data_IF_822439489682
#
_entry.id   IF_822439489682
#
_cell.length_a   1.000
_cell.length_b   1.000
_cell.length_c   1.000
_cell.angle_alpha   90.00
_cell.angle_beta   90.00
_cell.angle_gamma   90.00
#
_symmetry.space_group_name_H-M   'P 1'
#
loop_
_entity.id
_entity.type
_entity.pdbx_description
1 polymer ?
#
# COMPACT_ATOMS: atom_id res chain seq x y z
N UNK A 1 -56.52 -18.79 -45.90
CA UNK A 1 -56.50 -17.73 -45.46
C UNK A 1 -55.31 -17.51 -44.92
N UNK A 2 -54.39 -17.01 -46.10
CA UNK A 2 -52.94 -16.77 -45.41
C UNK A 2 -52.67 -15.49 -45.23
N UNK A 3 -52.03 -14.72 -44.11
CA UNK A 3 -51.40 -13.83 -43.53
C UNK A 3 -50.09 -13.65 -43.79
N UNK A 4 -49.42 -13.08 -44.29
CA UNK A 4 -48.20 -13.02 -44.18
C UNK A 4 -47.43 -12.19 -43.59
N UNK A 5 -46.88 -12.16 -42.31
CA UNK A 5 -45.96 -10.90 -41.43
C UNK A 5 -45.15 -10.83 -42.21
N UNK A 6 -44.42 -9.01 -42.82
CA UNK A 6 -43.27 -8.70 -43.12
C UNK A 6 -42.64 -8.08 -41.96
N UNK A 7 -41.69 -8.60 -41.71
CA UNK A 7 -40.39 -8.44 -40.84
C UNK A 7 -39.78 -7.57 -41.46
N UNK A 8 -39.98 -5.91 -40.92
CA UNK A 8 -39.51 -4.92 -41.50
C UNK A 8 -37.79 -5.22 -40.61
N UNK A 9 -36.87 -5.29 -41.54
CA UNK A 9 -35.39 -5.45 -41.54
C UNK A 9 -34.80 -3.60 -41.59
N UNK A 10 -34.69 -2.99 -41.22
CA UNK A 10 -34.07 -2.05 -41.19
C UNK A 10 -33.69 -1.25 -39.63
N UNK A 11 -32.52 -1.81 -38.80
CA UNK A 11 -32.20 -0.60 -37.74
C UNK A 11 -31.11 -1.44 -37.15
N UNK A 12 -30.32 -2.57 -37.52
CA UNK A 12 -29.36 -3.12 -36.14
C UNK A 12 -27.94 -2.84 -36.89
N UNK A 13 -27.32 -2.16 -37.21
CA UNK A 13 -26.06 -1.68 -37.79
C UNK A 13 -24.82 -0.42 -37.14
N UNK A 14 -25.52 -0.07 -35.85
CA UNK A 14 -24.68 0.90 -35.25
C UNK A 14 -24.37 0.79 -33.55
N UNK A 15 -24.54 0.24 -33.24
CA UNK A 15 -24.72 -0.11 -31.50
C UNK A 15 -23.32 -0.92 -31.22
N UNK A 16 -23.00 -1.68 -32.35
CA UNK A 16 -21.90 -2.94 -31.81
C UNK A 16 -20.26 -2.23 -31.49
N UNK A 17 -19.68 -1.15 -32.46
CA UNK A 17 -18.28 -0.56 -32.05
C UNK A 17 -18.00 0.27 -30.74
N UNK A 18 -18.99 0.42 -29.77
CA UNK A 18 -18.83 1.62 -28.76
C UNK A 18 -18.78 0.82 -27.84
N UNK A 19 -19.76 -0.72 -27.71
CA UNK A 19 -19.80 -1.27 -26.37
C UNK A 19 -18.69 -2.09 -25.75
N UNK A 20 -18.00 -2.37 -27.58
CA UNK A 20 -16.98 -3.40 -27.24
C UNK A 20 -15.76 -2.40 -27.24
N UNK A 21 -15.40 -1.15 -27.60
CA UNK A 21 -14.52 -0.12 -27.08
C UNK A 21 -14.41 0.26 -25.42
N UNK A 22 -15.94 0.39 -24.98
CA UNK A 22 -15.71 0.61 -23.85
C UNK A 22 -15.65 -0.89 -23.06
N UNK A 23 -15.58 -1.68 -23.37
CA UNK A 23 -15.30 -2.83 -22.81
C UNK A 23 -13.68 -3.14 -23.11
N UNK A 24 -13.10 -3.14 -24.14
CA UNK A 24 -11.58 -2.86 -24.15
C UNK A 24 -10.97 -2.27 -23.56
N UNK A 25 -11.12 -0.49 -23.04
CA UNK A 25 -10.60 0.16 -21.77
C UNK A 25 -10.57 0.03 -21.03
N UNK A 26 -11.92 -0.49 -20.70
CA UNK A 26 -12.04 -1.06 -19.16
C UNK A 26 -11.14 -2.16 -19.00
N UNK A 27 -10.66 -3.52 -19.75
CA UNK A 27 -9.88 -4.75 -19.84
C UNK A 27 -8.36 -3.76 -19.44
N UNK A 28 -8.32 -2.92 -20.33
CA UNK A 28 -6.82 -2.21 -20.43
C UNK A 28 -6.63 -1.45 -19.23
N UNK A 29 -7.58 -0.98 -18.30
CA UNK A 29 -7.27 0.29 -17.63
C UNK A 29 -7.00 -1.21 -16.12
N UNK A 30 -8.36 -2.12 -16.27
CA UNK A 30 -8.23 -3.34 -15.06
C UNK A 30 -6.74 -4.03 -15.22
N UNK A 31 -5.83 -4.20 -16.13
CA UNK A 31 -4.92 -5.02 -16.50
C UNK A 31 -3.78 -3.50 -15.68
N UNK A 32 -3.92 -2.76 -16.18
CA UNK A 32 -2.87 -1.60 -15.28
C UNK A 32 -3.02 -1.39 -14.42
N UNK A 33 -4.82 -1.60 -13.56
CA UNK A 33 -4.48 -1.50 -11.78
C UNK A 33 -4.14 -2.31 -11.37
N UNK A 34 -3.97 -3.33 -11.46
CA UNK A 34 -3.24 -4.66 -11.09
C UNK A 34 -1.22 -4.02 -10.70
N UNK A 35 -1.12 -3.74 -11.13
CA UNK A 35 0.26 -3.14 -11.20
C UNK A 35 0.31 -1.72 -10.16
N UNK A 36 -0.95 -1.37 -10.06
CA UNK A 36 -0.80 0.15 -9.29
C UNK A 36 -1.19 0.27 -7.73
N UNK A 37 -1.82 -0.77 -7.52
CA UNK A 37 -2.53 -1.04 -6.31
C UNK A 37 -1.58 -1.74 -4.67
N UNK A 38 -0.29 -1.95 -5.61
CA UNK A 38 0.95 -2.70 -4.57
C UNK A 38 1.24 -2.06 -3.30
N UNK A 39 0.39 -1.86 -2.28
CA UNK A 39 0.90 -1.36 -0.78
C UNK A 39 2.23 -1.16 -0.76
N UNK A 40 2.61 0.23 -0.35
CA UNK A 40 3.56 0.42 0.23
C UNK A 40 3.11 0.92 1.74
N UNK A 41 4.05 0.29 2.76
CA UNK A 41 3.75 0.00 4.11
C UNK A 41 4.03 1.79 4.29
N UNK A 42 3.67 2.78 4.96
CA UNK A 42 3.95 4.02 5.69
C UNK A 42 5.31 4.19 5.75
N UNK A 43 6.08 3.18 6.46
CA UNK A 43 7.42 3.19 6.38
C UNK A 43 8.33 2.75 5.21
N UNK A 44 7.58 2.25 3.87
CA UNK A 44 8.56 2.09 2.96
C UNK A 44 8.06 3.41 1.47
N UNK A 45 7.22 3.55 1.92
CA UNK A 45 6.98 5.07 0.96
C UNK A 45 7.86 5.64 1.21
N UNK A 46 8.80 6.22 2.80
CA UNK A 46 9.99 6.79 2.52
C UNK A 46 11.05 5.81 1.97
N UNK A 47 11.47 5.18 1.50
CA UNK A 47 12.82 4.11 1.62
C UNK A 47 13.35 4.28 0.07
N UNK A 48 12.10 4.76 -1.59
CA UNK A 48 12.43 4.60 -2.48
C UNK A 48 12.91 6.10 -3.04
N UNK A 49 13.75 6.48 -2.68
CA UNK A 49 14.48 7.76 -3.94
C UNK A 49 14.44 7.32 -5.41
N UNK A 50 13.68 7.96 -6.37
CA UNK A 50 14.13 7.85 -7.78
C UNK A 50 15.62 7.46 -8.37
N UNK A 51 16.14 6.70 -9.15
CA UNK A 51 17.01 6.72 -9.92
C UNK A 51 16.97 7.47 -11.09
N UNK A 52 17.34 9.17 -11.04
CA UNK A 52 17.12 10.42 -11.98
C UNK A 52 17.71 9.31 -13.65
N UNK A 53 16.41 9.93 -14.29
CA UNK A 53 16.72 9.75 -15.68
C UNK A 53 17.59 11.09 -15.94
N UNK A 54 18.84 10.59 -16.68
CA UNK A 54 19.92 11.88 -17.30
C UNK A 54 19.64 11.06 -18.85
N UNK A 55 19.49 12.76 -19.53
CA UNK A 55 19.94 12.66 -20.69
C UNK A 55 20.95 13.03 -21.28
N UNK A 56 21.71 12.12 -21.64
CA UNK A 56 22.96 12.29 -23.11
C UNK A 56 24.20 13.09 -22.76
N UNK A 57 25.33 12.39 -22.71
CA UNK A 57 26.25 12.91 -23.44
C UNK A 57 27.79 12.96 -22.38
N UNK A 58 28.45 12.45 -22.93
CA UNK A 58 29.69 11.58 -22.03
C UNK A 58 29.63 11.05 -20.84
N UNK A 59 30.47 9.83 -21.55
CA UNK A 59 30.74 8.21 -20.39
C UNK A 59 32.24 9.12 -19.63
N UNK A 60 31.53 9.05 -18.55
CA UNK A 60 32.92 8.96 -17.06
C UNK A 60 32.66 7.91 -16.66
N UNK A 61 33.55 6.93 -16.52
CA UNK A 61 33.78 5.84 -15.68
C UNK A 61 33.10 5.82 -14.82
N UNK A 62 32.30 4.74 -14.51
CA UNK A 62 31.58 4.91 -13.12
C UNK A 62 32.56 4.75 -11.98
N UNK A 63 32.93 5.70 -11.18
CA UNK A 63 33.45 5.68 -10.13
C UNK A 63 32.58 4.71 -8.85
N UNK A 64 32.47 3.40 -8.49
CA UNK A 64 32.05 2.71 -7.57
C UNK A 64 32.35 3.49 -6.35
N UNK A 65 31.45 4.12 -5.89
CA UNK A 65 32.00 4.86 -4.50
C UNK A 65 31.35 4.21 -3.27
N UNK A 66 32.66 3.08 -3.18
CA UNK A 66 32.67 2.00 -2.36
C UNK A 66 32.82 3.01 -0.87
N UNK A 67 31.25 2.90 -0.49
CA UNK A 67 31.04 3.70 0.84
C UNK A 67 32.48 3.56 1.78
N UNK A 68 32.84 4.22 2.38
CA UNK A 68 33.90 3.36 3.46
C UNK A 68 32.42 2.44 4.15
N UNK A 69 33.82 1.54 4.70
CA UNK A 69 33.25 0.09 5.84
C UNK A 69 33.28 0.68 7.35
N UNK A 70 32.08 0.52 8.13
CA UNK A 70 32.12 1.50 8.97
C UNK A 70 32.96 0.83 9.92
N UNK A 71 33.95 1.35 10.19
CA UNK A 71 34.90 1.06 11.22
C UNK A 71 34.59 1.32 12.75
N UNK A 72 34.60 0.43 13.58
CA UNK A 72 34.13 0.17 15.12
C UNK A 72 35.77 -0.09 15.96
N UNK A 73 35.40 1.32 16.91
CA UNK A 73 36.93 1.24 17.62
C UNK A 73 36.70 1.05 18.85
N UNK A 74 35.45 0.95 19.30
CA UNK A 74 35.39 0.60 20.67
C UNK A 74 34.08 -0.08 21.30
N UNK A 75 33.73 -0.19 22.08
CA UNK A 75 32.54 -0.77 22.50
C UNK A 75 31.31 -0.16 21.84
N UNK A 76 30.51 -1.00 21.46
CA UNK A 76 29.14 -0.34 20.52
C UNK A 76 27.96 0.36 21.47
N UNK A 77 27.62 1.45 21.70
CA UNK A 77 25.85 1.34 22.80
C UNK A 77 25.29 1.76 21.79
N UNK A 78 23.99 1.18 22.76
CA UNK A 78 22.30 1.28 21.94
C UNK A 78 22.53 2.69 21.07
N UNK A 79 22.75 4.06 21.98
CA UNK A 79 22.80 5.12 20.79
C UNK A 79 23.67 5.35 20.22
N UNK A 80 24.20 5.06 19.50
CA UNK A 80 25.72 5.10 18.55
C UNK A 80 24.41 4.34 17.65
N UNK A 81 24.07 2.93 17.73
CA UNK A 81 22.98 1.90 16.91
C UNK A 81 22.09 2.96 16.31
N UNK A 82 21.15 3.53 17.39
CA UNK A 82 20.31 4.17 17.19
C UNK A 82 20.56 5.77 16.16
N UNK A 83 21.26 6.47 17.00
CA UNK A 83 22.17 7.57 15.97
C UNK A 83 22.06 7.42 14.35
N UNK A 84 22.57 5.97 14.43
CA UNK A 84 22.63 5.69 12.74
C UNK A 84 21.43 5.24 12.15
N UNK A 85 20.63 4.55 12.69
CA UNK A 85 19.05 4.39 12.50
C UNK A 85 18.20 5.66 12.17
N UNK A 86 18.10 6.46 12.79
CA UNK A 86 17.53 7.83 12.82
C UNK A 86 17.91 8.91 11.66
N UNK A 87 19.26 8.83 11.47
CA UNK A 87 20.12 9.18 10.33
C UNK A 87 19.66 8.12 8.93
N UNK A 88 19.00 7.41 9.18
CA UNK A 88 18.60 6.30 8.20
C UNK A 88 19.92 5.68 7.26
N UNK A 89 20.70 5.63 7.84
CA UNK A 89 22.07 4.90 7.78
C UNK A 89 21.75 3.55 8.49
N UNK A 90 20.46 2.53 7.39
CA UNK A 90 20.83 1.51 7.97
C UNK A 90 21.53 0.21 7.66
N UNK A 91 22.24 0.36 6.93
CA UNK A 91 23.39 -0.79 6.83
C UNK A 91 24.11 -0.46 8.12
N UNK A 92 24.82 0.80 8.26
CA UNK A 92 25.59 0.81 9.56
C UNK A 92 24.83 0.74 10.78
N UNK A 93 23.83 1.19 10.94
CA UNK A 93 22.80 0.91 12.40
C UNK A 93 22.46 -0.51 12.36
N UNK A 94 22.83 -1.45 11.21
CA UNK A 94 22.01 -3.24 10.99
C UNK A 94 23.47 -3.66 11.86
N UNK A 95 24.71 -3.41 11.14
CA UNK A 95 26.18 -3.79 11.80
C UNK A 95 26.53 -3.46 13.31
N UNK A 96 25.74 -2.48 13.60
CA UNK A 96 25.94 -1.60 14.61
C UNK A 96 24.92 -2.07 16.42
N UNK A 97 23.73 -2.45 15.37
CA UNK A 97 22.84 -2.94 16.24
C UNK A 97 23.29 -4.71 16.47
N UNK A 98 23.70 -5.35 15.66
CA UNK A 98 24.11 -6.93 15.59
C UNK A 98 25.37 -6.63 16.15
N UNK A 99 26.57 -5.97 16.48
CA UNK A 99 27.40 -6.00 17.20
C UNK A 99 26.87 -5.70 18.51
N UNK A 100 26.00 -4.62 18.84
CA UNK A 100 24.98 -4.57 20.43
C UNK A 100 24.21 -5.75 21.13
N UNK A 101 23.21 -6.27 19.68
CA UNK A 101 22.54 -7.61 20.48
C UNK A 101 23.69 -8.60 20.59
N UNK A 102 24.67 -8.78 20.31
CA UNK A 102 25.65 -10.17 19.71
C UNK A 102 26.44 -10.12 21.56
N UNK A 103 26.79 -8.61 21.92
CA UNK A 103 27.35 -8.46 23.43
C UNK A 103 26.09 -8.48 24.95
N UNK A 104 24.75 -8.45 24.07
CA UNK A 104 23.88 -8.50 25.02
C UNK A 104 22.77 -9.72 24.77
N UNK A 105 22.90 -11.05 24.75
CA UNK A 105 22.13 -11.62 24.30
C UNK A 105 20.72 -12.08 24.74
N UNK A 106 20.55 -11.13 25.93
CA UNK A 106 19.14 -11.49 26.66
C UNK A 106 18.63 -10.43 26.48
N UNK A 107 19.00 -9.16 25.83
CA UNK A 107 18.12 -8.41 25.37
C UNK A 107 17.50 -8.05 23.74
N UNK A 108 16.12 -8.56 24.08
CA UNK A 108 14.82 -8.84 23.45
C UNK A 108 14.97 -7.35 22.47
N UNK A 109 14.94 -6.05 22.90
CA UNK A 109 15.21 -5.15 22.15
C UNK A 109 16.24 -4.53 21.05
N UNK A 110 17.24 -4.59 22.07
CA UNK A 110 18.93 -5.03 20.73
C UNK A 110 18.70 -5.83 19.42
N UNK A 111 17.67 -7.04 19.66
CA UNK A 111 17.52 -7.73 18.30
C UNK A 111 16.36 -7.16 17.06
N UNK A 112 15.43 -7.08 18.13
CA UNK A 112 14.32 -6.42 17.59
C UNK A 112 14.43 -4.76 17.01
N UNK A 113 15.77 -3.91 17.61
CA UNK A 113 16.20 -2.65 16.48
C UNK A 113 17.42 -3.59 15.45
N UNK A 114 17.77 -4.41 15.76
CA UNK A 114 18.95 -5.17 14.79
C UNK A 114 17.72 -5.85 13.22
N UNK A 115 16.46 -6.04 13.87
CA UNK A 115 15.53 -6.49 12.94
C UNK A 115 14.64 -5.71 11.94
N UNK A 116 14.96 -4.22 12.69
CA UNK A 116 13.97 -2.91 11.92
C UNK A 116 15.03 -2.13 10.89
N UNK A 117 16.36 -2.55 11.52
CA UNK A 117 17.21 -2.16 10.96
C UNK A 117 17.75 -3.06 9.45
N UNK A 118 17.82 -3.99 9.61
CA UNK A 118 17.98 -5.20 9.08
C UNK A 118 16.79 -4.68 7.87
N UNK A 119 15.51 -4.85 7.90
CA UNK A 119 14.32 -4.39 7.63
C UNK A 119 14.29 -3.32 6.23
N UNK A 120 14.99 -2.22 6.83
CA UNK A 120 15.35 -1.12 6.36
C UNK A 120 16.32 -1.13 5.43
N UNK A 121 17.08 -1.84 5.55
CA UNK A 121 18.44 -2.14 4.70
C UNK A 121 17.50 -2.35 3.40
N UNK A 122 16.61 -3.23 3.54
CA UNK A 122 16.48 -4.59 2.67
C UNK A 122 16.93 -6.02 2.69
N UNK A 123 17.49 -6.29 3.80
CA UNK A 123 17.78 -7.48 3.97
C UNK A 123 16.90 -8.04 4.92
N UNK A 124 16.15 -8.94 3.87
CA UNK A 124 14.71 -9.57 4.76
C UNK A 124 15.04 -10.91 5.45
N UNK A 125 16.26 -11.41 5.45
CA UNK A 125 16.94 -12.94 5.65
C UNK A 125 17.07 -12.67 7.43
N UNK A 126 18.13 -11.73 7.27
CA UNK A 126 18.36 -11.06 9.06
C UNK A 126 17.36 -10.52 9.60
N UNK A 127 16.80 -9.49 9.05
CA UNK A 127 15.66 -9.18 10.26
C UNK A 127 14.76 -10.02 10.51
N UNK A 128 14.45 -11.00 9.64
CA UNK A 128 13.43 -12.10 10.04
C UNK A 128 14.21 -13.09 11.43
N UNK A 129 15.44 -13.63 11.13
CA UNK A 129 16.35 -14.08 12.06
C UNK A 129 16.38 -13.43 13.46
N UNK A 130 16.27 -11.99 13.00
CA UNK A 130 16.56 -10.67 14.04
C UNK A 130 15.11 -10.95 15.32
N UNK A 131 14.43 -10.56 14.33
CA UNK A 131 12.88 -10.72 14.91
C UNK A 131 12.42 -11.72 15.83
N UNK A 132 12.97 -13.36 15.25
CA UNK A 132 12.57 -14.19 16.17
C UNK A 132 13.56 -14.34 17.14
N UNK A 133 14.74 -14.01 17.02
CA UNK A 133 15.84 -13.75 18.39
C UNK A 133 14.63 -12.97 19.75
N UNK A 134 14.33 -11.90 19.01
CA UNK A 134 13.78 -11.21 20.14
C UNK A 134 12.37 -11.89 20.90
N UNK A 135 11.92 -12.51 19.91
CA UNK A 135 10.82 -13.38 20.50
C UNK A 135 11.16 -14.70 20.91
N UNK A 136 12.32 -15.13 21.15
CA UNK A 136 12.65 -16.24 21.52
C UNK A 136 13.15 -15.42 23.12
N UNK A 137 13.86 -14.47 23.10
CA UNK A 137 13.95 -13.85 24.80
C UNK A 137 12.52 -13.35 25.45
N UNK A 138 11.92 -13.06 24.44
CA UNK A 138 10.59 -12.13 24.99
C UNK A 138 9.36 -12.50 23.84
N UNK A 139 8.64 -13.79 24.10
CA UNK A 139 7.10 -14.04 23.57
C UNK A 139 6.29 -13.02 23.36
N UNK A 140 5.96 -12.17 24.02
CA UNK A 140 4.79 -11.37 24.51
C UNK A 140 5.56 -9.91 23.51
N UNK A 141 6.76 -9.72 22.96
CA UNK A 141 7.25 -8.36 22.14
C UNK A 141 6.39 -8.25 21.08
N UNK A 142 4.97 -7.89 21.63
CA UNK A 142 3.99 -7.29 20.27
C UNK A 142 4.62 -6.58 19.00
N UNK A 143 5.82 -5.78 19.10
CA UNK A 143 6.03 -5.07 18.18
C UNK A 143 6.81 -5.91 16.68
N UNK A 144 7.24 -6.67 17.78
CA UNK A 144 8.51 -8.14 16.84
C UNK A 144 7.46 -8.81 16.49
N UNK A 145 6.40 -9.41 16.74
CA UNK A 145 5.54 -10.11 16.42
C UNK A 145 4.90 -9.31 15.19
N UNK A 146 4.32 -8.04 14.81
CA UNK A 146 4.11 -7.16 13.99
C UNK A 146 5.15 -6.91 12.22
N UNK A 147 6.49 -6.96 13.19
CA UNK A 147 7.39 -6.63 11.97
C UNK A 147 7.76 -7.82 11.60
N UNK A 148 7.93 -9.14 12.44
CA UNK A 148 8.05 -10.34 11.67
C UNK A 148 7.41 -10.55 10.51
N UNK A 149 5.80 -10.65 11.13
CA UNK A 149 4.84 -10.89 9.92
C UNK A 149 4.21 -10.00 8.83
N UNK A 150 4.74 -8.47 8.95
CA UNK A 150 5.44 -7.96 8.04
C UNK A 150 6.46 -8.30 6.82
N UNK A 151 7.48 -8.90 6.94
CA UNK A 151 8.77 -9.55 6.76
C UNK A 151 8.23 -10.84 6.03
N UNK A 152 7.43 -11.58 7.00
CA UNK A 152 7.34 -13.08 6.07
C UNK A 152 6.05 -12.92 4.91
N UNK A 153 5.06 -11.85 5.20
CA UNK A 153 4.23 -11.76 3.98
C UNK A 153 5.12 -10.97 3.10
N UNK A 154 6.01 -9.91 2.98
CA UNK A 154 7.00 -9.56 1.83
C UNK A 154 7.92 -10.71 1.00
N UNK A 155 7.97 -11.62 2.45
CA UNK A 155 8.79 -12.53 1.71
C UNK A 155 8.02 -14.03 0.73
N UNK A 156 6.73 -14.07 0.93
CA UNK A 156 5.81 -14.70 -0.12
C UNK A 156 5.50 -15.97 1.45
N UNK A 157 5.48 -15.48 2.94
CA UNK A 157 5.16 -16.88 3.72
C UNK A 157 3.76 -16.16 4.69
N UNK A 158 2.51 -16.06 3.75
CA UNK A 158 1.21 -15.66 4.64
C UNK A 158 0.68 -16.35 5.87
N UNK A 159 1.09 -17.28 5.63
CA UNK A 159 0.56 -18.42 6.50
C UNK A 159 1.29 -18.15 7.86
N UNK A 160 2.65 -18.48 7.81
CA UNK A 160 3.65 -17.94 9.07
C UNK A 160 3.78 -16.65 9.46
N UNK A 161 2.90 -15.37 8.68
CA UNK A 161 2.74 -14.46 9.12
C UNK A 161 1.81 -14.39 9.74
N UNK A 162 0.45 -15.35 9.77
CA UNK A 162 -0.70 -15.17 10.17
C UNK A 162 -0.32 -15.89 11.65
N UNK A 163 0.34 -16.47 11.62
CA UNK A 163 0.66 -17.02 12.84
C UNK A 163 0.99 -15.59 13.96
N UNK A 164 1.67 -15.16 13.60
CA UNK A 164 2.44 -13.75 14.21
C UNK A 164 1.05 -12.73 14.61
N UNK A 165 0.75 -12.89 13.47
CA UNK A 165 -0.28 -11.31 14.01
C UNK A 165 -1.67 -11.92 14.74
N UNK A 166 -2.06 -13.38 14.82
CA UNK A 166 -2.78 -13.72 15.81
C UNK A 166 -1.93 -13.47 17.35
N UNK A 167 -0.84 -14.14 17.22
CA UNK A 167 -0.34 -14.28 18.73
C UNK A 167 -0.17 -12.48 18.93
N UNK A 168 -0.01 -11.79 17.93
CA UNK A 168 -0.13 -9.72 18.24
C UNK A 168 -1.68 -9.01 18.97
N UNK A 169 -2.39 -10.22 17.99
CA UNK A 169 -4.46 -9.96 18.12
C UNK A 169 -4.30 -10.10 19.79
N UNK A 170 -3.61 -11.40 20.41
CA UNK A 170 -3.84 -11.81 21.84
C UNK A 170 -3.20 -10.76 22.87
N UNK A 171 -2.24 -10.27 22.35
CA UNK A 171 -1.09 -9.88 23.45
C UNK A 171 -1.79 -8.39 23.58
N UNK A 172 -2.29 -7.87 22.37
CA UNK A 172 -2.84 -6.39 22.48
C UNK A 172 -3.50 -6.50 21.44
N UNK A 173 -5.25 -6.87 22.12
CA UNK A 173 -6.68 -6.90 21.59
C UNK A 173 -6.99 -5.09 21.63
N UNK A 174 -6.49 -3.71 22.02
CA UNK A 174 -6.51 -2.64 21.55
C UNK A 174 -6.31 -1.83 20.41
N UNK A 175 -5.11 -2.57 19.28
CA UNK A 175 -4.50 -1.96 18.32
C UNK A 175 -5.36 -2.54 16.61
N UNK A 176 -5.46 -1.78 16.30
CA UNK A 176 -6.37 -1.80 15.09
C UNK A 176 -4.95 -2.91 13.70
N UNK A 177 -3.70 -2.62 14.30
CA UNK A 177 -2.74 -2.55 13.32
C UNK A 177 -2.72 -4.21 12.74
N UNK A 178 -2.88 -5.09 13.75
CA UNK A 178 -2.83 -6.38 13.84
C UNK A 178 -3.69 -6.86 12.86
N UNK A 179 -5.18 -6.53 13.06
CA UNK A 179 -6.27 -6.65 12.27
C UNK A 179 -5.61 -6.02 10.89
N UNK A 180 -5.81 -5.12 10.46
CA UNK A 180 -5.28 -4.52 9.41
C UNK A 180 -4.21 -5.52 8.31
N UNK A 181 -3.01 -6.02 9.38
CA UNK A 181 -2.15 -6.80 8.62
C UNK A 181 -2.61 -8.44 8.42
N UNK A 182 -3.64 -8.28 8.85
CA UNK A 182 -4.61 -10.00 8.60
C UNK A 182 -5.50 -9.91 7.80
N UNK A 183 -5.90 -8.68 7.59
CA UNK A 183 -6.19 -8.16 6.30
C UNK A 183 -5.47 -8.42 4.68
N UNK A 184 -4.34 -7.75 5.28
CA UNK A 184 -3.22 -8.28 3.94
C UNK A 184 -2.87 -9.46 3.57
N UNK A 185 -2.86 -10.24 4.98
CA UNK A 185 -2.78 -11.82 4.50
C UNK A 185 -3.97 -12.48 3.98
N UNK A 186 -4.78 -12.23 4.19
CA UNK A 186 -5.99 -12.96 3.41
C UNK A 186 -6.21 -12.39 2.30
N UNK A 187 -5.69 -11.28 1.83
CA UNK A 187 -5.79 -10.75 0.35
C UNK A 187 -4.98 -11.23 -0.61
N UNK A 188 -3.58 -11.68 0.32
CA UNK A 188 -2.23 -12.60 -0.36
C UNK A 188 -2.81 -13.59 -0.87
N UNK A 189 -3.71 -14.49 0.26
CA UNK A 189 -4.20 -15.83 0.04
C UNK A 189 -5.40 -16.03 -1.16
N UNK A 190 -5.68 -14.59 -1.67
CA UNK A 190 -7.08 -14.42 -2.29
C UNK A 190 -8.38 -14.43 -1.88
N UNK A 191 -7.99 -14.79 -0.55
CA UNK A 191 -9.89 -14.78 0.78
C UNK A 191 -9.72 -13.17 0.51
N UNK A 192 -10.90 -12.69 -0.49
CA UNK A 192 -10.75 -11.76 -0.50
C UNK A 192 -11.85 -11.25 0.63
N UNK A 193 -13.05 -12.03 1.00
CA UNK A 193 -14.23 -11.65 1.59
C UNK A 193 -13.75 -11.60 2.92
N UNK A 194 -12.62 -12.69 3.21
CA UNK A 194 -12.17 -12.76 4.97
C UNK A 194 -11.29 -11.64 4.82
N UNK A 195 -10.85 -10.57 4.08
CA UNK A 195 -9.70 -9.63 3.47
C UNK A 195 -10.73 -8.32 4.25
N UNK A 196 -11.54 -8.13 3.25
CA UNK A 196 -12.47 -7.22 3.62
C UNK A 196 -13.08 -6.92 4.95
N UNK A 197 -13.56 -8.24 5.73
CA UNK A 197 -13.57 -8.45 6.91
C UNK A 197 -12.45 -8.11 8.50
N UNK A 198 -11.58 -8.84 7.65
CA UNK A 198 -10.50 -7.79 8.66
C UNK A 198 -10.34 -6.25 8.79
N UNK A 199 -10.19 -5.91 7.18
CA UNK A 199 -10.24 -4.41 6.91
C UNK A 199 -11.25 -3.41 7.87
N UNK A 200 -12.41 -4.09 7.81
CA UNK A 200 -13.76 -3.27 8.38
C UNK A 200 -13.55 -3.39 9.69
N UNK A 201 -12.92 -4.71 10.76
CA UNK A 201 -12.92 -4.97 12.04
C UNK A 201 -11.72 -3.90 12.23
N UNK A 202 -10.57 -3.49 11.55
CA UNK A 202 -9.57 -3.21 11.67
C UNK A 202 -10.14 -1.45 11.98
N UNK A 203 -11.01 -0.63 11.23
CA UNK A 203 -11.10 0.42 10.92
C UNK A 203 -12.51 0.40 12.36
N UNK A 204 -13.28 -0.24 12.56
CA UNK A 204 -14.18 -0.59 14.06
C UNK A 204 -13.67 -0.11 14.99
N UNK A 205 -12.43 -1.04 15.17
CA UNK A 205 -11.37 -0.96 16.32
C UNK A 205 -10.76 0.81 16.00
N UNK A 206 -10.50 0.99 15.17
CA UNK A 206 -9.92 2.90 15.06
C UNK A 206 -10.75 3.31 13.82
N UNK A 207 -11.15 3.88 14.18
CA UNK A 207 -12.44 4.58 12.89
C UNK A 207 -11.18 5.78 11.92
N UNK A 208 -9.91 5.85 12.75
CA UNK A 208 -8.68 6.66 12.17
C UNK A 208 -7.50 5.93 11.54
N UNK A 209 -7.36 4.74 11.55
CA UNK A 209 -6.70 3.99 10.59
C UNK A 209 -6.96 4.35 9.16
N UNK A 210 -6.38 5.10 9.10
CA UNK A 210 -6.37 5.52 7.34
C UNK A 210 -5.60 4.89 6.38
N UNK A 211 -5.24 3.85 7.04
CA UNK A 211 -4.09 2.41 6.25
C UNK A 211 -5.36 1.50 6.18
N UNK A 212 -6.39 1.44 6.77
CA UNK A 212 -7.11 0.52 6.66
C UNK A 212 -8.29 0.61 5.70
N UNK A 213 -8.38 1.80 5.98
CA UNK A 213 -9.40 2.45 4.74
C UNK A 213 -8.78 2.43 3.57
N UNK A 214 -7.66 2.88 3.31
CA UNK A 214 -7.06 2.50 1.96
C UNK A 214 -6.89 0.96 1.31
N UNK A 215 -6.35 -0.04 2.48
CA UNK A 215 -6.10 -0.79 1.84
C UNK A 215 -7.93 -1.75 1.41
N UNK A 216 -8.83 -1.39 2.31
CA UNK A 216 -10.72 -1.92 1.58
C UNK A 216 -10.38 -1.34 0.83
N UNK A 217 -10.41 0.12 0.27
CA UNK A 217 -10.70 0.73 -0.68
C UNK A 217 -9.82 0.20 -2.03
N UNK A 218 -8.59 0.08 -1.86
CA UNK A 218 -7.62 -0.42 -2.79
C UNK A 218 -8.09 -1.75 -3.06
N UNK A 219 -8.80 -2.73 -2.13
CA UNK A 219 -9.12 -4.09 -2.65
C UNK A 219 -10.63 -4.35 -3.42
N UNK A 220 -11.51 -3.17 -3.01
CA UNK A 220 -12.48 -2.65 -3.83
C UNK A 220 -12.13 -2.39 -5.19
N UNK A 221 -11.37 -1.71 -5.26
CA UNK A 221 -10.73 -1.41 -6.90
C UNK A 221 -10.54 -2.75 -7.58
N UNK A 222 -9.44 -3.56 -7.07
CA UNK A 222 -9.48 -5.04 -7.57
C UNK A 222 -10.58 -5.78 -7.69
N UNK A 223 -11.61 -6.16 -7.03
CA UNK A 223 -12.58 -6.73 -7.25
C UNK A 223 -13.47 -5.86 -8.00
N UNK A 224 -13.12 -5.06 -8.78
CA UNK A 224 -14.10 -4.11 -9.79
C UNK A 224 -15.53 -3.38 -9.11
N UNK A 225 -15.04 -3.19 -7.92
CA UNK A 225 -16.37 -2.49 -7.17
C UNK A 225 -16.11 -1.20 -6.74
N UNK A 226 -15.75 -0.42 -8.06
CA UNK A 226 -15.39 0.60 -7.88
C UNK A 226 -16.04 1.84 -7.05
N UNK A 227 -17.29 2.08 -7.46
CA UNK A 227 -18.40 2.63 -6.82
C UNK A 227 -17.94 2.67 -4.87
N UNK A 228 -18.06 1.51 -4.55
CA UNK A 228 -18.05 1.12 -3.08
C UNK A 228 -16.56 1.05 -2.18
N UNK A 229 -15.42 1.59 -3.54
CA UNK A 229 -13.84 1.99 -2.96
C UNK A 229 -13.73 3.44 -2.32
N UNK A 230 -14.85 4.45 -3.51
CA UNK A 230 -14.83 5.59 -3.40
C UNK A 230 -14.68 6.14 -1.71
N UNK A 231 -16.13 5.62 -1.00
CA UNK A 231 -16.53 5.99 0.53
C UNK A 231 -14.96 5.73 1.69
N UNK A 232 -14.06 4.77 1.57
CA UNK A 232 -13.12 4.45 2.36
C UNK A 232 -12.33 4.85 1.93
N UNK A 233 -11.96 5.49 0.46
CA UNK A 233 -11.28 6.43 -0.19
C UNK A 233 -10.42 7.72 0.33
N UNK A 234 -11.96 8.38 0.12
CA UNK A 234 -12.55 9.71 0.66
C UNK A 234 -11.94 10.07 1.63
N UNK A 235 -12.78 9.03 2.75
CA UNK A 235 -12.60 8.98 4.27
C UNK A 235 -11.21 9.40 5.15
N UNK A 236 -10.09 7.80 4.16
CA UNK A 236 -8.83 8.49 4.53
C UNK A 236 -7.79 9.93 3.89
N UNK A 237 -8.32 10.12 2.92
CA UNK A 237 -7.94 11.38 2.14
C UNK A 237 -8.57 12.64 3.31
N UNK A 238 -9.54 11.95 3.75
CA UNK A 238 -10.56 13.58 4.66
C UNK A 238 -9.23 13.54 6.11
N UNK A 239 -9.12 12.36 6.59
CA UNK A 239 -8.77 12.21 7.97
C UNK A 239 -6.89 12.74 7.70
N UNK A 240 -6.12 11.91 6.68
CA UNK A 240 -5.06 12.44 6.26
C UNK A 240 -4.79 12.60 5.17
N UNK A 241 -4.79 13.60 4.40
CA UNK A 241 -4.47 14.40 3.14
C UNK A 241 -2.49 14.67 2.93
N UNK A 242 -2.06 14.20 3.32
CA UNK A 242 -0.57 14.01 2.95
C UNK A 242 -0.15 13.04 2.63
N UNK A 243 -0.82 12.16 2.28
CA UNK A 243 -0.05 10.72 1.79
C UNK A 243 -0.78 10.67 0.21
N UNK A 244 0.52 10.85 -0.67
CA UNK A 244 0.17 11.13 -2.02
C UNK A 244 -0.53 9.51 -2.22
N UNK A 245 0.26 8.38 -1.84
CA UNK A 245 -0.98 7.04 -2.02
C UNK A 245 -2.20 7.43 -2.16
N UNK A 246 -2.91 7.48 -0.32
CA UNK A 246 -4.40 7.89 -0.68
C UNK A 246 -5.23 8.99 -2.12
N UNK A 247 -4.57 10.06 -2.32
CA UNK A 247 -4.95 10.62 -3.44
C UNK A 247 -4.90 9.85 -4.53
N UNK A 248 -3.80 9.03 -4.53
CA UNK A 248 -3.75 8.25 -5.66
C UNK A 248 -4.88 7.36 -6.44
N UNK A 249 -5.25 6.55 -5.14
CA UNK A 249 -5.84 5.33 -5.14
C UNK A 249 -7.27 5.84 -5.42
N UNK A 250 -7.77 7.01 -4.74
CA UNK A 250 -9.32 8.22 -5.02
C UNK A 250 -9.19 8.40 -6.31
N UNK A 251 -8.45 8.69 -6.92
CA UNK A 251 -8.20 8.86 -8.34
C UNK A 251 -8.39 8.17 -9.03
N UNK A 252 -7.54 7.10 -8.66
CA UNK A 252 -7.98 5.54 -9.72
C UNK A 252 -9.76 4.86 -9.38
N UNK A 253 -9.81 5.06 -8.12
CA UNK A 253 -11.67 4.80 -7.98
C UNK A 253 -12.57 5.38 -9.12
N UNK A 254 -11.96 6.72 -9.13
CA UNK A 254 -13.02 7.71 -9.38
C UNK A 254 -12.69 7.55 -11.22
N UNK A 255 -11.72 7.50 -11.67
CA UNK A 255 -11.51 7.27 -13.12
C UNK A 255 -11.98 6.51 -13.49
N UNK A 256 -11.87 4.67 -12.49
CA UNK A 256 -12.64 3.29 -13.32
C UNK A 256 -14.18 3.94 -12.91
N UNK A 257 -14.86 4.74 -12.64
CA UNK A 257 -16.15 5.05 -12.52
C UNK A 257 -16.40 6.20 -13.53
N UNK A 258 -15.54 6.79 -14.54
CA UNK A 258 -15.87 7.51 -15.52
C UNK A 258 -15.75 8.73 -15.00
N UNK A 259 -15.60 9.52 -13.68
CA UNK A 259 -15.21 10.44 -13.08
C UNK A 259 -13.22 10.89 -13.66
N UNK A 260 -13.87 11.37 -15.25
CA UNK A 260 -12.11 11.36 -15.08
C UNK A 260 -11.29 13.05 -14.66
N UNK A 261 -12.24 13.99 -14.45
CA UNK A 261 -11.86 15.62 -13.81
C UNK A 261 -11.60 15.34 -12.69
N UNK A 262 -12.34 14.93 -11.90
CA UNK A 262 -12.26 14.35 -10.34
C UNK A 262 -10.77 13.30 -10.14
N UNK A 263 -10.93 12.86 -11.14
CA UNK A 263 -9.51 11.97 -11.21
C UNK A 263 -8.18 12.44 -11.17
N UNK A 264 -8.21 13.75 -12.18
CA UNK A 264 -7.21 14.19 -12.70
C UNK A 264 -6.73 15.32 -11.25
N UNK A 265 -7.89 15.97 -10.59
CA UNK A 265 -7.78 16.37 -9.43
C UNK A 265 -6.87 15.41 -8.56
N UNK A 266 -7.37 14.81 -7.91
CA UNK A 266 -6.63 13.76 -7.31
C UNK A 266 -5.19 13.27 -7.44
N UNK A 267 -4.86 12.80 -8.98
CA UNK A 267 -3.31 12.83 -9.18
C UNK A 267 -3.05 13.80 -8.88
N UNK A 268 -3.18 15.18 -8.98
CA UNK A 268 -2.30 16.13 -9.52
C UNK A 268 -2.06 16.73 -7.82
N UNK A 269 -3.13 16.43 -6.89
CA UNK A 269 -2.58 16.40 -5.24
C UNK A 269 -2.00 15.38 -4.90
N UNK A 270 -1.85 14.51 -5.57
CA UNK A 270 -0.92 12.97 -5.31
C UNK A 270 0.41 13.57 -5.75
N UNK A 271 0.50 14.18 -6.72
CA UNK A 271 2.16 14.92 -7.26
C UNK A 271 2.14 16.22 -6.75
N UNK A 272 1.35 16.88 -6.00
CA UNK A 272 1.88 17.90 -4.69
C UNK A 272 2.64 17.82 -3.97
N UNK A 273 2.27 16.58 -3.15
CA UNK A 273 2.66 15.95 -1.88
C UNK A 273 4.05 15.46 -2.18
N UNK A 274 4.28 14.67 -3.37
CA UNK A 274 5.40 13.85 -3.78
C UNK A 274 5.11 14.08 -5.13
N UNK A 275 6.06 15.28 -5.88
CA UNK A 275 6.19 14.89 -7.11
C UNK A 275 6.66 14.13 -7.83
N UNK A 276 7.46 13.01 -7.44
CA UNK A 276 8.23 11.95 -8.24
C UNK A 276 7.17 10.83 -8.32
N UNK A 277 5.91 10.95 -7.63
CA UNK A 277 5.20 9.64 -7.42
C UNK A 277 5.06 8.74 -8.83
N UNK A 278 5.64 8.10 -9.78
CA UNK A 278 5.17 7.55 -10.84
C UNK A 278 3.54 6.67 -10.95
N UNK A 279 3.27 6.50 -10.15
CA UNK A 279 1.86 5.96 -10.61
C UNK A 279 1.13 7.08 -10.71
N UNK A 280 1.17 8.23 -9.88
CA UNK A 280 0.04 9.13 -10.37
C UNK A 280 0.52 10.11 -11.93
N UNK A 281 2.08 10.07 -11.78
CA UNK A 281 2.51 10.36 -12.81
C UNK A 281 1.99 9.77 -14.15
N UNK A 282 2.20 8.52 -14.30
CA UNK A 282 1.55 7.93 -15.46
C UNK A 282 -0.07 7.75 -15.17
N UNK A 283 -0.62 7.65 -14.15
CA UNK A 283 -2.29 7.89 -14.23
C UNK A 283 -2.99 9.08 -14.51
N UNK A 284 -2.08 10.60 -14.24
CA UNK A 284 -2.48 11.68 -15.33
C UNK A 284 -2.17 11.68 -16.31
N UNK A 285 -1.06 11.11 -16.71
CA UNK A 285 -0.41 10.85 -18.27
C UNK A 285 -1.94 10.57 -19.21
N UNK A 286 -2.15 9.29 -18.42
CA UNK A 286 -3.24 8.69 -18.74
C UNK A 286 -4.62 9.31 -19.12
N UNK A 287 -4.79 10.02 -17.90
CA UNK A 287 -6.64 10.24 -17.57
C UNK A 287 -6.67 11.83 -18.27
N UNK A 288 -5.90 12.25 -18.27
CA UNK A 288 -6.34 14.16 -18.83
C UNK A 288 -6.28 14.04 -20.24
N UNK A 289 -5.90 12.34 -21.01
CA UNK A 289 -6.57 13.19 -22.66
C UNK A 289 -7.81 12.20 -22.51
N UNK A 290 -8.24 11.73 -21.93
CA UNK A 290 -10.08 10.77 -21.87
C UNK A 290 -10.58 12.24 -21.48
N UNK A 291 -11.89 12.62 -22.76
CA UNK A 291 -12.69 13.11 -22.11
C UNK A 291 -13.65 13.34 -21.68
N UNK A 292 -14.58 13.85 -20.53
CA UNK A 292 -15.39 13.67 -19.85
C UNK A 292 -16.55 13.51 -20.54
N UNK A 293 -17.40 12.42 -20.11
CA UNK A 293 -18.60 12.43 -20.45
C UNK A 293 -19.94 13.50 -19.58
N UNK A 294 -20.14 14.29 -20.02
CA UNK A 294 -21.32 15.31 -19.35
C UNK A 294 -22.24 14.09 -18.56
N UNK A 295 -22.76 13.21 -19.16
CA UNK A 295 -24.33 12.31 -18.54
C UNK A 295 -23.47 12.07 -17.01
N UNK A 296 -22.16 11.55 -16.84
CA UNK A 296 -21.52 11.18 -15.83
C UNK A 296 -21.73 12.46 -14.98
N UNK A 297 -22.10 12.84 -13.48
CA UNK A 297 -21.88 13.61 -12.46
C UNK A 297 -21.05 13.73 -12.01
N UNK A 298 -20.54 14.39 -11.43
CA UNK A 298 -19.26 14.16 -10.27
C UNK A 298 -19.97 13.77 -8.75
N UNK A 299 -19.18 13.68 -8.00
CA UNK A 299 -19.40 12.85 -6.67
C UNK A 299 -19.20 13.50 -5.81
N UNK A 300 -20.03 14.25 -4.62
CA UNK A 300 -19.64 14.81 -3.18
C UNK A 300 -18.33 13.85 -2.35
N UNK A 301 -17.68 14.23 -2.56
CA UNK A 301 -16.77 13.31 -1.77
C UNK A 301 -16.58 13.36 -0.18
N UNK A 302 -16.71 14.66 0.16
CA UNK A 302 -17.43 14.75 1.27
C UNK A 302 -18.76 14.02 2.09
N UNK A 303 -19.58 13.55 1.12
CA UNK A 303 -20.49 13.19 1.81
C UNK A 303 -20.87 11.78 1.73
N UNK A 304 -19.30 11.26 0.54
CA UNK A 304 -19.50 9.97 0.32
C UNK A 304 -18.61 9.49 1.46
N UNK A 305 -17.41 10.42 1.93
CA UNK A 305 -16.69 10.23 3.06
C UNK A 305 -17.76 10.08 4.70
N UNK A 306 -18.40 10.74 4.71
CA UNK A 306 -19.62 10.90 5.67
C UNK A 306 -20.52 10.04 5.94
N UNK A 307 -20.74 9.26 4.46
CA UNK A 307 -21.62 7.72 4.59
C UNK A 307 -21.37 7.06 4.77
N UNK A 308 -19.84 6.64 4.29
CA UNK A 308 -18.35 5.98 4.91
C UNK A 308 -18.55 5.90 6.14
N UNK A 309 -18.39 6.79 7.39
CA UNK A 309 -18.56 6.82 8.27
C UNK A 309 -19.74 6.33 9.14
N UNK A 310 -20.53 6.65 8.54
CA UNK A 310 -22.22 6.22 9.05
C UNK A 310 -22.64 4.78 8.62
N UNK A 311 -21.50 4.07 7.91
CA UNK A 311 -21.67 2.92 7.52
C UNK A 311 -21.01 1.91 9.18
N UNK A 312 -19.77 2.48 9.56
CA UNK A 312 -18.65 1.95 10.30
C UNK A 312 -19.79 1.50 11.42
N UNK A 313 -20.24 2.06 11.82
CA UNK A 313 -21.29 2.11 12.84
C UNK A 313 -22.17 1.23 13.07
N UNK A 314 -22.48 -0.15 11.65
CA UNK A 314 -23.52 -0.68 11.48
C UNK A 314 -22.58 -1.68 11.40
N UNK A 315 -21.38 -1.51 11.29
CA UNK A 315 -20.55 -2.84 11.34
C UNK A 315 -19.94 -3.36 13.02
#
# INVERSE_FOLDING_TARGET
MSYQFELNQSNRSLRFPVILMAAIVCTVIAAYAFAACGDRNPDQARASEPVGATSSTTTPTPVSTVKPALVITGPVTFEMADSAYRERRYDDATVLFKTYADSRPKNAWGFYMLGLSAWKSGDREQAESAFVQALTIDSTHVKSHLNLSRVLLESGQPDSALEHIEAAIALDSTSSEPLRLQGRVFESQGKNDDAIVAYQRAIVKNDSDTWAMNNLGALYIRLERFEDAIGPLARANEIDDKVATFRNNLGMALELTGRFEQAVEQYRAALSIEGTYGKAVSNLQRVQQVKQDPSITPVDLAERSKQFQDQISKW
#
